data_IF_605335531903
#
_entry.id   IF_605335531903
#
_cell.length_a   1.000
_cell.length_b   1.000
_cell.length_c   1.000
_cell.angle_alpha   90.00
_cell.angle_beta   90.00
_cell.angle_gamma   90.00
#
_symmetry.space_group_name_H-M   'P 1'
#
loop_
_entity.id
_entity.type
_entity.pdbx_description
1 polymer ?
#
# COMPACT_ATOMS: atom_id res chain seq x y z
N UNK A 1 10.41 18.81 -15.83
CA UNK A 1 10.47 17.99 -14.17
C UNK A 1 9.76 16.57 -14.51
N UNK A 2 10.44 15.68 -13.82
CA UNK A 2 10.22 14.44 -13.89
C UNK A 2 8.59 14.28 -13.63
N UNK A 3 7.93 13.22 -14.34
CA UNK A 3 6.47 12.71 -14.21
C UNK A 3 6.67 12.03 -12.76
N UNK A 4 4.94 11.94 -11.74
CA UNK A 4 5.18 12.02 -10.69
C UNK A 4 4.66 9.93 -10.87
N UNK A 5 5.17 9.71 -9.46
CA UNK A 5 4.74 8.10 -9.80
C UNK A 5 3.30 7.81 -9.84
N UNK A 6 2.63 8.53 -9.59
CA UNK A 6 0.90 8.20 -9.94
C UNK A 6 0.21 9.92 -9.77
N UNK A 7 -0.55 9.83 -10.51
CA UNK A 7 -1.16 11.32 -10.69
C UNK A 7 -2.48 11.23 -10.81
N UNK A 8 -3.08 11.56 -10.08
CA UNK A 8 -5.01 11.63 -9.68
C UNK A 8 -5.47 13.09 -10.33
N UNK A 9 -6.34 12.89 -11.37
CA UNK A 9 -6.89 13.99 -12.07
C UNK A 9 -8.21 14.01 -12.35
N UNK A 10 -8.97 15.11 -11.55
CA UNK A 10 -10.43 15.48 -11.55
C UNK A 10 -11.05 13.96 -11.03
N UNK A 11 -10.32 13.16 -10.38
CA UNK A 11 -10.97 11.84 -10.05
C UNK A 11 -12.15 11.90 -9.54
N UNK A 12 -13.20 11.45 -9.99
CA UNK A 12 -14.73 11.68 -9.01
C UNK A 12 -15.00 9.77 -9.36
N UNK A 13 -15.91 9.20 -8.83
CA UNK A 13 -16.74 8.36 -8.58
C UNK A 13 -18.11 7.97 -7.46
N UNK A 14 -19.41 7.40 -8.34
CA UNK A 14 -20.32 7.76 -8.46
C UNK A 14 -20.65 6.11 -8.09
N UNK A 15 -21.78 5.61 -6.93
CA UNK A 15 -22.45 4.46 -6.89
C UNK A 15 -23.61 4.24 -7.12
N UNK A 16 -24.16 4.74 -8.44
CA UNK A 16 -25.67 5.25 -8.06
C UNK A 16 -25.93 6.61 -7.95
N UNK A 17 -26.73 7.24 -6.49
CA UNK A 17 -27.01 9.01 -6.87
C UNK A 17 -25.94 9.16 -5.71
N UNK A 18 -25.26 7.90 -5.16
CA UNK A 18 -24.02 8.68 -4.40
C UNK A 18 -22.68 9.07 -4.79
N UNK A 19 -22.29 9.84 -4.61
CA UNK A 19 -20.93 10.27 -4.80
C UNK A 19 -20.05 10.33 -3.55
N UNK A 20 -18.83 9.46 -3.67
CA UNK A 20 -17.76 8.97 -2.99
C UNK A 20 -16.59 9.12 -2.86
N UNK A 21 -15.88 9.47 -4.13
CA UNK A 21 -15.04 10.51 -4.61
C UNK A 21 -15.25 11.77 -5.81
N UNK A 22 -14.95 12.73 -4.89
CA UNK A 22 -15.36 14.22 -5.46
C UNK A 22 -14.15 15.09 -6.48
N UNK A 23 -14.22 15.14 -7.38
CA UNK A 23 -12.85 15.63 -8.19
C UNK A 23 -11.13 15.86 -7.07
N UNK A 24 -10.93 14.73 -7.19
CA UNK A 24 -9.61 14.29 -6.19
C UNK A 24 -8.62 14.86 -7.42
N UNK A 25 -7.27 15.59 -6.82
CA UNK A 25 -6.07 16.05 -7.39
C UNK A 25 -5.15 15.65 -6.97
N UNK A 26 -4.26 14.82 -7.21
CA UNK A 26 -3.26 14.53 -6.27
C UNK A 26 -2.15 14.26 -6.82
N UNK A 27 -1.10 14.30 -7.15
CA UNK A 27 -0.30 14.29 -7.47
C UNK A 27 1.43 13.64 -6.60
N UNK A 28 1.56 12.53 -6.74
CA UNK A 28 2.70 11.80 -5.74
C UNK A 28 4.07 11.48 -6.52
N UNK A 29 5.01 12.03 -5.38
CA UNK A 29 6.24 12.23 -6.41
C UNK A 29 6.83 10.57 -6.21
N UNK A 30 7.72 10.59 -7.53
CA UNK A 30 8.55 9.31 -7.32
C UNK A 30 9.85 9.38 -6.32
N UNK A 31 9.85 8.14 -5.55
CA UNK A 31 10.32 7.68 -4.70
C UNK A 31 9.37 8.27 -3.40
N UNK A 32 8.38 8.87 -2.76
CA UNK A 32 7.58 9.55 -1.53
C UNK A 32 6.88 8.41 -1.26
N UNK A 33 6.80 8.48 0.43
CA UNK A 33 6.62 8.31 0.99
C UNK A 33 4.88 8.76 1.32
N UNK A 34 3.85 8.26 0.85
CA UNK A 34 2.54 9.47 0.76
C UNK A 34 0.99 8.65 1.65
N UNK A 35 1.02 9.67 3.04
CA UNK A 35 -0.07 8.85 3.89
C UNK A 35 -1.19 9.32 2.96
N UNK A 36 -2.58 8.64 3.10
CA UNK A 36 -4.25 9.11 2.87
C UNK A 36 -4.49 8.83 4.49
N UNK A 37 -4.90 10.14 4.84
CA UNK A 37 -5.94 10.05 5.98
C UNK A 37 -7.25 10.34 6.10
N UNK A 38 -8.02 10.59 7.06
CA UNK A 38 -9.98 10.76 6.99
C UNK A 38 -10.45 10.03 7.42
N UNK A 39 -11.45 10.41 8.02
CA UNK A 39 -12.39 9.74 8.92
C UNK A 39 -13.06 8.47 8.14
N UNK A 40 -13.82 7.54 9.30
CA UNK A 40 -14.61 6.89 9.02
C UNK A 40 -15.43 7.46 7.38
N UNK A 41 -15.54 6.63 6.52
CA UNK A 41 -16.49 6.80 4.82
C UNK A 41 -15.74 7.74 3.87
N UNK A 42 -14.60 8.73 4.39
CA UNK A 42 -14.28 9.41 3.94
C UNK A 42 -14.00 9.11 2.33
N UNK A 43 -14.02 7.78 2.15
CA UNK A 43 -14.14 7.01 0.71
C UNK A 43 -12.26 6.59 0.40
N UNK A 44 -11.68 6.71 1.65
CA UNK A 44 -9.96 5.99 1.37
C UNK A 44 -10.01 4.74 0.63
N UNK A 45 -10.76 3.92 1.02
CA UNK A 45 -10.20 2.46 0.25
C UNK A 45 -11.24 2.28 -1.06
N UNK A 46 -12.44 3.58 -1.38
CA UNK A 46 -12.62 3.61 -2.83
C UNK A 46 -11.37 4.29 -3.31
N UNK A 47 -10.73 5.06 -2.99
CA UNK A 47 -9.83 6.01 -3.93
C UNK A 47 -8.51 4.74 -4.17
N UNK A 48 -8.84 4.04 -3.05
CA UNK A 48 -6.95 2.98 -3.28
C UNK A 48 -7.96 1.67 -4.30
N UNK A 49 -8.92 1.56 -4.57
CA UNK A 49 -10.00 0.59 -5.49
C UNK A 49 -10.11 1.41 -6.83
N UNK A 50 -10.23 2.50 -6.74
CA UNK A 50 -9.75 3.25 -8.06
C UNK A 50 -8.11 3.26 -8.46
N UNK A 51 -7.38 3.63 -7.54
CA UNK A 51 -5.95 3.55 -8.44
C UNK A 51 -5.38 2.52 -8.66
N UNK A 52 -5.69 1.17 -7.82
CA UNK A 52 -5.51 -0.25 -8.48
C UNK A 52 -6.28 -0.79 -9.20
N UNK A 53 -6.93 -0.48 -10.14
CA UNK A 53 -7.83 -0.51 -11.39
C UNK A 53 -9.35 -1.62 -10.84
N UNK A 54 -9.54 -2.12 -8.96
CA UNK A 54 -10.78 -3.06 -8.79
C UNK A 54 -11.62 -1.90 -9.30
N UNK A 55 -11.66 -0.61 -9.27
CA UNK A 55 -12.84 0.37 -9.55
C UNK A 55 -12.28 1.13 -11.32
N UNK A 56 -13.90 1.45 -12.09
CA UNK A 56 -13.20 2.27 -13.05
C UNK A 56 -14.08 3.61 -12.45
N UNK A 57 -13.06 4.90 -12.71
CA UNK A 57 -13.75 6.10 -12.27
C UNK A 57 -15.05 6.28 -13.03
N UNK A 58 -15.48 7.32 -12.44
CA UNK A 58 -16.99 7.77 -13.15
C UNK A 58 -16.45 8.78 -14.05
N UNK A 59 -15.68 10.11 -13.44
CA UNK A 59 -15.46 11.24 -14.44
C UNK A 59 -13.27 10.85 -13.75
N UNK A 60 -12.50 11.63 -14.75
CA UNK A 60 -11.34 12.26 -14.31
C UNK A 60 -10.16 10.85 -15.05
N UNK A 61 -8.66 11.03 -14.40
CA UNK A 61 -7.71 9.81 -14.60
C UNK A 61 -6.80 9.62 -13.40
N UNK A 62 -6.21 8.33 -14.14
CA UNK A 62 -5.45 7.77 -13.01
C UNK A 62 -4.16 7.13 -13.77
N UNK A 63 -2.80 7.98 -13.76
CA UNK A 63 -1.83 7.92 -14.80
C UNK A 63 -0.73 7.02 -13.44
N UNK A 64 0.10 5.89 -13.88
CA UNK A 64 1.26 5.74 -13.36
C UNK A 64 2.31 5.76 -14.07
N UNK A 65 3.39 6.16 -13.10
CA UNK A 65 4.63 7.06 -13.96
C UNK A 65 4.39 7.81 -15.41
N UNK A 66 3.23 8.36 -15.54
CA UNK A 66 2.86 8.67 -16.98
C UNK A 66 2.58 8.38 -17.37
N UNK A 67 1.65 6.92 -17.33
CA UNK A 67 0.75 6.15 -18.37
C UNK A 67 -0.58 6.46 -17.77
N UNK A 68 -1.65 6.39 -18.62
CA UNK A 68 -2.43 6.27 -17.93
C UNK A 68 -3.28 4.77 -17.97
N UNK A 69 -3.72 4.85 -16.85
CA UNK A 69 -4.21 3.13 -16.11
C UNK A 69 -6.00 3.70 -15.59
N UNK A 70 -6.19 4.49 -16.35
CA UNK A 70 -8.12 4.22 -16.10
C UNK A 70 -8.41 3.25 -16.19
N UNK A 71 -9.68 2.16 -16.17
CA UNK A 71 -10.50 1.50 -16.69
C UNK A 71 -9.26 0.13 -16.90
N UNK A 72 -7.88 -0.10 -16.52
CA UNK A 72 -6.82 -1.20 -16.78
C UNK A 72 -6.94 -1.95 -15.95
N UNK A 73 -7.41 -3.46 -16.43
CA UNK A 73 -7.53 -4.57 -15.24
C UNK A 73 -6.05 -4.56 -14.35
N UNK A 74 -6.72 -4.85 -12.64
CA UNK A 74 -5.43 -5.23 -11.65
C UNK A 74 -4.40 -5.75 -11.91
N UNK A 75 -4.13 -7.05 -12.53
CA UNK A 75 -3.34 -7.74 -12.92
C UNK A 75 -2.34 -6.88 -14.03
N UNK A 76 -2.76 -6.16 -15.10
CA UNK A 76 -1.95 -5.67 -15.80
C UNK A 76 -1.01 -4.00 -15.18
N UNK A 77 -2.05 -3.44 -14.21
CA UNK A 77 -1.45 -2.34 -13.73
C UNK A 77 -0.64 -2.91 -12.85
N UNK A 78 -0.29 -4.30 -12.13
CA UNK A 78 0.76 -4.44 -11.59
C UNK A 78 1.87 -4.83 -12.13
N UNK A 79 1.87 -5.46 -13.63
CA UNK A 79 3.08 -5.55 -14.44
C UNK A 79 3.49 -4.48 -14.86
N UNK A 80 2.63 -3.18 -15.09
CA UNK A 80 3.58 -1.73 -14.91
C UNK A 80 3.99 -1.56 -13.89
N UNK A 81 3.93 -1.98 -12.70
CA UNK A 81 4.73 -1.74 -11.48
C UNK A 81 3.92 -0.98 -10.07
N UNK A 82 2.69 -1.09 -10.33
CA UNK A 82 1.67 -1.14 -9.24
C UNK A 82 1.92 -2.33 -7.96
N UNK A 83 2.08 -2.62 -6.96
CA UNK A 83 2.07 -3.81 -6.30
C UNK A 83 0.46 -2.71 -4.81
N UNK A 84 -0.19 -3.79 -4.69
CA UNK A 84 -1.36 -3.44 -3.35
C UNK A 84 -1.53 -4.59 -2.66
N UNK A 85 -1.29 -4.38 -0.96
CA UNK A 85 -1.85 -4.93 -0.43
C UNK A 85 -3.21 -4.88 -0.13
N UNK A 86 -3.90 -6.14 0.20
CA UNK A 86 -5.64 -6.07 0.59
C UNK A 86 -5.84 -5.94 2.19
N UNK A 87 -6.76 -5.44 2.42
CA UNK A 87 -7.61 -4.95 3.64
C UNK A 87 -7.91 -6.66 4.44
N UNK A 88 -8.05 -8.06 3.41
CA UNK A 88 -8.27 -9.19 3.90
C UNK A 88 -7.14 -9.98 3.30
N UNK A 89 -6.37 -10.76 4.29
CA UNK A 89 -5.67 -11.47 4.26
C UNK A 89 -5.38 -12.18 2.69
N UNK A 90 -4.12 -11.75 1.81
CA UNK A 90 -4.23 -12.84 0.68
C UNK A 90 -3.58 -13.77 0.48
N UNK A 91 -3.20 -13.94 1.43
CA UNK A 91 -2.36 -15.19 1.77
C UNK A 91 -2.76 -16.74 1.11
N UNK A 92 -1.93 -17.31 0.89
CA UNK A 92 -2.10 -18.81 0.06
C UNK A 92 -1.30 -19.65 1.49
N UNK A 93 -3.20 -19.75 2.44
CA UNK A 93 -2.89 -20.42 4.13
C UNK A 93 -2.13 -21.92 3.72
N UNK A 94 -2.62 -22.68 2.64
CA UNK A 94 -1.94 -23.80 3.06
C UNK A 94 -0.49 -24.35 2.47
N UNK A 95 0.09 -22.77 2.02
CA UNK A 95 1.53 -23.12 1.23
C UNK A 95 2.33 -22.52 2.54
N UNK A 96 3.25 -22.93 2.72
CA UNK A 96 4.50 -22.30 3.09
C UNK A 96 4.78 -20.79 3.05
N UNK A 97 5.40 -20.06 3.72
CA UNK A 97 6.03 -18.65 3.93
C UNK A 97 6.87 -18.71 2.32
N UNK A 98 7.88 -19.54 2.89
CA UNK A 98 8.60 -19.50 1.36
C UNK A 98 8.02 -19.55 0.20
N UNK A 99 7.11 -20.87 0.06
CA UNK A 99 5.98 -20.74 -1.29
C UNK A 99 5.02 -19.66 -1.37
N UNK A 100 4.56 -18.69 -0.95
CA UNK A 100 3.92 -17.52 -0.77
C UNK A 100 4.48 -16.40 -1.60
N UNK A 101 6.01 -16.14 -0.85
CA UNK A 101 6.94 -15.61 -1.36
C UNK A 101 7.65 -15.73 -2.89
N UNK A 102 7.36 -17.32 -2.52
CA UNK A 102 7.45 -17.46 -4.39
C UNK A 102 6.66 -17.17 -5.52
N UNK A 103 5.64 -17.36 -4.96
CA UNK A 103 5.19 -16.35 -5.97
C UNK A 103 4.78 -14.94 -6.40
N UNK A 104 5.43 -14.22 -5.69
CA UNK A 104 5.84 -13.08 -6.21
C UNK A 104 7.09 -12.82 -6.55
N UNK A 105 7.87 -13.80 -6.60
CA UNK A 105 9.46 -13.13 -6.88
C UNK A 105 9.21 -13.68 -8.31
N UNK A 106 8.82 -14.90 -8.92
CA UNK A 106 8.24 -15.68 -9.99
C UNK A 106 7.64 -14.87 -10.86
N UNK A 107 6.48 -13.91 -10.79
CA UNK A 107 5.71 -12.69 -11.13
C UNK A 107 7.20 -11.93 -11.49
N UNK A 108 7.61 -11.34 -10.79
CA UNK A 108 8.73 -10.54 -10.81
C UNK A 108 9.51 -10.55 -11.74
N UNK A 109 10.29 -12.04 -12.14
CA UNK A 109 11.30 -12.45 -13.10
C UNK A 109 10.53 -13.29 -14.47
N UNK A 110 9.18 -12.76 -14.38
CA UNK A 110 8.49 -13.27 -15.77
C UNK A 110 8.59 -14.56 -15.91
N UNK A 111 8.68 -15.38 -15.02
CA UNK A 111 8.45 -16.94 -14.89
C UNK A 111 7.06 -17.71 -15.02
N UNK A 112 6.50 -17.16 -14.27
CA UNK A 112 4.74 -17.60 -14.06
C UNK A 112 4.05 -18.74 -14.91
N UNK A 113 5.00 -19.06 -15.82
CA UNK A 113 4.18 -20.08 -16.60
C UNK A 113 4.77 -20.83 -17.27
N UNK A 114 6.35 -21.29 -16.70
CA UNK A 114 7.34 -22.08 -17.47
C UNK A 114 7.06 -23.46 -17.11
N UNK A 115 6.39 -24.45 -17.93
CA UNK A 115 5.60 -25.63 -17.76
C UNK A 115 7.41 -26.31 -17.85
N UNK A 116 7.97 -26.07 -18.18
CA UNK A 116 9.40 -26.97 -19.21
C UNK A 116 10.39 -27.04 -17.53
N UNK A 117 10.28 -26.25 -16.89
CA UNK A 117 11.50 -25.66 -15.67
C UNK A 117 10.82 -26.18 -14.86
N UNK A 118 11.58 -27.13 -13.57
CA UNK A 118 11.63 -27.05 -12.06
C UNK A 118 11.67 -25.45 -11.20
N UNK A 119 10.50 -25.03 -10.77
CA UNK A 119 10.40 -23.66 -10.61
C UNK A 119 11.58 -23.39 -9.31
N UNK A 120 11.91 -24.96 -8.75
CA UNK A 120 12.77 -24.83 -7.90
C UNK A 120 13.90 -25.04 -8.06
N UNK A 121 14.03 -25.38 -9.33
CA UNK A 121 15.54 -25.26 -9.21
C UNK A 121 16.59 -23.74 -10.24
N UNK A 122 15.34 -23.08 -10.41
CA UNK A 122 16.15 -21.64 -10.60
C UNK A 122 16.62 -20.89 -9.58
N UNK A 123 17.71 -20.87 -9.65
CA UNK A 123 19.24 -19.94 -8.56
C UNK A 123 18.60 -18.46 -8.54
N UNK A 124 18.00 -18.08 -8.95
CA UNK A 124 18.10 -16.22 -9.07
C UNK A 124 16.36 -16.42 -8.41
N UNK A 125 15.55 -17.19 -8.56
CA UNK A 125 14.38 -17.47 -7.84
C UNK A 125 14.40 -17.27 -6.42
N UNK A 126 15.38 -18.67 -5.97
CA UNK A 126 15.73 -18.88 -4.70
C UNK A 126 16.79 -17.49 -3.85
N UNK A 127 17.49 -17.53 -4.66
CA UNK A 127 18.12 -15.90 -4.00
C UNK A 127 17.16 -15.20 -3.39
N UNK A 128 16.09 -14.40 -4.70
CA UNK A 128 15.14 -13.36 -4.76
C UNK A 128 14.66 -13.39 -3.63
N UNK A 129 13.53 -15.06 -3.46
CA UNK A 129 13.16 -15.47 -2.26
C UNK A 129 13.20 -15.76 -0.87
N UNK A 130 15.08 -15.82 -0.66
CA UNK A 130 15.51 -15.81 0.45
C UNK A 130 15.72 -14.27 1.03
N UNK A 131 16.58 -13.54 -0.17
CA UNK A 131 16.93 -12.10 0.01
C UNK A 131 15.05 -11.40 0.72
N UNK A 132 14.08 -11.46 0.10
CA UNK A 132 12.98 -11.15 0.29
C UNK A 132 12.45 -11.78 2.38
N UNK A 133 12.38 -13.03 2.08
CA UNK A 133 12.35 -13.47 3.28
C UNK A 133 13.21 -13.02 4.67
N UNK A 134 14.95 -12.99 4.75
CA UNK A 134 15.45 -12.33 5.15
C UNK A 134 15.20 -11.02 5.59
N UNK A 135 15.05 -9.93 4.60
CA UNK A 135 14.14 -8.79 4.62
C UNK A 135 13.01 -8.23 5.72
N UNK A 136 12.41 -9.50 5.33
CA UNK A 136 11.29 -9.27 6.09
C UNK A 136 10.85 -10.46 7.76
N UNK A 137 12.33 -10.66 8.01
CA UNK A 137 12.64 -11.51 9.26
C UNK A 137 11.87 -12.52 9.20
N UNK A 138 11.67 -13.26 8.47
CA UNK A 138 10.48 -14.82 8.26
C UNK A 138 11.39 -15.80 7.76
N UNK A 139 12.84 -15.56 7.83
CA UNK A 139 13.44 -16.97 7.16
C UNK A 139 13.41 -18.32 8.15
N UNK A 140 13.05 -18.22 9.48
CA UNK A 140 12.57 -18.92 10.48
C UNK A 140 11.65 -19.39 10.59
N UNK A 141 10.65 -19.06 9.63
CA UNK A 141 9.23 -19.46 9.74
C UNK A 141 9.29 -20.06 8.08
N UNK A 142 10.39 -20.05 7.17
CA UNK A 142 10.01 -20.29 5.72
C UNK A 142 9.48 -21.26 5.73
N UNK A 143 9.67 -23.04 6.42
CA UNK A 143 8.67 -23.57 5.87
C UNK A 143 7.23 -24.24 6.98
N UNK A 144 7.12 -23.19 7.77
CA UNK A 144 5.76 -22.68 8.29
C UNK A 144 4.54 -22.97 7.38
N UNK A 145 3.61 -23.26 7.17
CA UNK A 145 2.37 -23.45 6.56
C UNK A 145 1.98 -22.25 7.26
N UNK A 146 1.50 -21.05 5.82
CA UNK A 146 0.99 -19.54 6.69
C UNK A 146 -0.15 -19.41 7.76
N UNK A 147 -1.18 -20.24 7.33
CA UNK A 147 -2.14 -20.44 8.30
C UNK A 147 -1.96 -20.62 9.98
N UNK A 148 -0.66 -20.82 9.95
CA UNK A 148 -0.08 -21.37 11.63
C UNK A 148 0.58 -19.77 11.81
N UNK A 149 0.88 -19.20 11.07
CA UNK A 149 1.44 -17.73 11.84
C UNK A 149 0.66 -17.19 12.33
N UNK A 150 1.20 -16.81 13.82
CA UNK A 150 1.24 -15.70 14.37
C UNK A 150 0.83 -14.84 13.33
N UNK A 151 -0.51 -13.32 13.72
CA UNK A 151 -1.14 -12.75 13.13
C UNK A 151 0.15 -11.20 12.35
N UNK A 152 0.79 -11.11 13.22
CA UNK A 152 1.77 -9.88 12.78
C UNK A 152 2.58 -10.56 11.92
N UNK A 153 3.49 -11.83 11.68
CA UNK A 153 3.91 -12.58 11.19
C UNK A 153 3.06 -13.16 10.09
N UNK A 154 1.73 -13.07 9.52
CA UNK A 154 0.61 -12.79 8.37
C UNK A 154 0.94 -11.77 7.45
N UNK A 155 0.77 -10.57 8.17
CA UNK A 155 1.21 -8.97 7.97
C UNK A 155 2.05 -9.21 7.56
N UNK A 156 3.63 -9.51 8.13
CA UNK A 156 4.62 -9.29 7.55
C UNK A 156 4.46 -10.30 6.42
N UNK A 157 4.33 -11.40 5.76
CA UNK A 157 3.91 -11.76 5.45
C UNK A 157 3.36 -11.40 3.74
N UNK A 158 2.49 -10.83 3.88
CA UNK A 158 1.65 -9.93 3.05
C UNK A 158 2.30 -8.92 2.33
N UNK A 159 2.91 -7.55 3.08
CA UNK A 159 4.18 -6.92 3.26
C UNK A 159 5.30 -7.80 2.06
N UNK A 160 6.03 -9.24 2.72
CA UNK A 160 6.78 -9.57 1.78
C UNK A 160 6.58 -10.22 0.28
N UNK A 161 5.18 -10.76 0.04
CA UNK A 161 4.52 -10.95 -0.88
C UNK A 161 4.03 -9.72 -2.09
N UNK A 162 4.13 -8.89 -1.10
CA UNK A 162 3.75 -7.37 -2.01
C UNK A 162 5.14 -6.85 -2.46
N UNK A 163 5.88 -7.15 -2.06
CA UNK A 163 7.34 -6.68 -2.50
C UNK A 163 7.84 -7.03 -3.27
N UNK A 164 8.16 -8.22 -3.36
CA UNK A 164 8.48 -9.66 -4.14
C UNK A 164 8.19 -9.59 -5.72
N UNK A 165 7.04 -8.79 -5.82
CA UNK A 165 6.50 -8.91 -6.81
C UNK A 165 7.22 -7.60 -7.76
N UNK A 166 8.48 -6.72 -6.78
CA UNK A 166 9.41 -6.13 -8.07
C UNK A 166 8.76 -4.57 -7.95
N UNK A 167 7.43 -4.41 -7.42
CA UNK A 167 6.60 -3.09 -8.37
C UNK A 167 7.56 -1.58 -7.82
N UNK A 168 7.52 -0.98 -8.30
CA UNK A 168 8.33 1.00 -7.76
C UNK A 168 7.06 1.42 -7.03
N UNK A 169 5.53 1.28 -7.36
CA UNK A 169 4.51 2.25 -6.83
C UNK A 169 4.11 1.01 -5.65
N UNK A 170 4.14 0.78 -4.26
CA UNK A 170 3.17 0.17 -3.38
C UNK A 170 2.39 0.89 -2.98
N UNK A 171 1.10 0.28 -2.76
CA UNK A 171 -0.07 0.31 -1.37
C UNK A 171 -0.33 -0.39 -0.96
N UNK A 172 -0.48 0.43 0.93
CA UNK A 172 -0.97 -0.18 1.59
C UNK A 172 -1.82 0.13 2.44
N UNK A 173 -2.95 -0.53 2.53
CA UNK A 173 -3.92 -0.34 3.11
C UNK A 173 -3.88 -1.07 4.44
N UNK A 174 -3.95 -0.10 5.77
CA UNK A 174 -4.64 -0.78 6.94
C UNK A 174 -2.91 -1.39 7.63
N UNK A 175 -1.60 -1.58 7.50
CA UNK A 175 -0.69 -2.49 7.51
C UNK A 175 -0.77 -2.70 8.70
N UNK A 176 -0.96 -1.66 9.76
CA UNK A 176 -0.45 -2.34 11.01
C UNK A 176 -1.98 -2.30 12.28
N UNK A 177 -3.31 -2.34 10.98
CA UNK A 177 -4.43 -2.85 11.82
C UNK A 177 -4.17 -4.26 12.94
N UNK A 178 -5.20 -3.60 14.17
CA UNK A 178 -5.22 -5.29 15.04
C UNK A 178 -3.65 -5.38 15.49
N UNK A 179 -2.66 -4.88 15.11
CA UNK A 179 -1.34 -5.39 16.40
C UNK A 179 -1.34 -4.48 17.66
N UNK A 180 -0.39 -5.31 18.15
CA UNK A 180 0.30 -4.66 19.31
C UNK A 180 1.61 -3.26 19.32
N UNK A 181 1.55 -2.42 20.28
CA UNK A 181 2.42 -1.50 19.54
C UNK A 181 3.81 -1.87 19.44
N UNK A 182 4.64 -3.18 20.05
CA UNK A 182 5.98 -3.52 19.65
C UNK A 182 5.85 -4.53 18.01
N UNK A 183 4.49 -5.12 17.76
CA UNK A 183 4.66 -5.63 16.41
C UNK A 183 3.64 -4.18 15.00
N UNK A 184 3.34 -3.25 15.93
CA UNK A 184 3.19 -2.24 15.36
C UNK A 184 5.18 -1.10 15.09
N UNK A 185 5.68 -0.99 15.29
CA UNK A 185 6.82 -0.48 15.66
C UNK A 185 7.73 -1.66 14.38
N UNK A 186 7.66 -3.12 14.60
CA UNK A 186 8.20 -3.99 13.76
C UNK A 186 7.99 -3.86 12.37
N UNK A 187 6.54 -3.45 12.16
CA UNK A 187 6.20 -3.19 10.89
C UNK A 187 6.81 -2.13 10.10
N UNK A 188 6.51 -0.99 11.01
CA UNK A 188 7.12 0.34 10.60
C UNK A 188 8.27 -0.19 10.17
N UNK A 189 9.56 -0.69 10.89
CA UNK A 189 10.90 -1.15 10.35
C UNK A 189 10.29 -1.28 9.12
N UNK A 190 9.97 -2.17 9.32
CA UNK A 190 9.90 -3.30 7.68
C UNK A 190 9.28 -2.66 6.39
N UNK A 191 8.37 -2.17 6.73
CA UNK A 191 7.44 -1.00 5.51
C UNK A 191 8.32 0.23 5.10
N UNK A 192 9.69 0.89 6.05
CA UNK A 192 9.98 1.93 6.09
C UNK A 192 11.47 0.85 4.75
N UNK A 193 12.54 -0.40 5.44
CA UNK A 193 13.02 -0.72 4.51
C UNK A 193 12.53 -1.28 3.33
N UNK A 194 11.14 -1.89 3.19
CA UNK A 194 10.78 -2.53 1.81
C UNK A 194 10.68 -1.04 0.62
N UNK A 195 10.46 0.00 1.30
CA UNK A 195 9.80 1.30 0.47
C UNK A 195 11.27 2.24 -0.04
N UNK A 196 12.76 1.67 0.88
CA UNK A 196 13.75 2.45 -0.01
C UNK A 196 13.87 2.50 -1.50
N UNK A 197 13.92 3.64 -2.27
CA UNK A 197 13.93 3.90 -3.27
C UNK A 197 12.53 3.45 -3.78
N UNK A 198 11.60 3.16 -3.54
CA UNK A 198 9.99 3.09 -4.22
C UNK A 198 9.43 3.78 -3.75
N UNK A 199 7.91 4.23 -4.59
CA UNK A 199 7.02 5.09 -4.24
C UNK A 199 6.06 4.23 -3.30
N UNK A 200 5.89 4.71 -2.08
CA UNK A 200 4.57 4.30 -1.04
C UNK A 200 3.71 5.04 -0.89
N UNK A 201 2.17 4.48 -1.11
CA UNK A 201 1.23 5.28 -0.42
C UNK A 201 0.44 4.76 0.24
N UNK A 202 0.38 4.63 1.67
CA UNK A 202 -0.37 4.12 2.83
C UNK A 202 -1.58 5.00 3.45
N UNK A 203 -2.58 4.15 3.76
CA UNK A 203 -3.91 4.52 4.46
C UNK A 203 -3.43 3.76 6.02
N UNK A 204 -3.62 4.62 6.67
CA UNK A 204 -3.63 4.29 8.14
C UNK A 204 -4.25 5.32 8.64
N UNK A 205 -4.92 4.35 10.02
CA UNK A 205 -5.43 5.03 11.09
C UNK A 205 -4.93 5.72 12.67
N UNK A 206 -3.55 4.99 12.91
CA UNK A 206 -2.70 5.27 13.91
C UNK A 206 -1.51 6.67 13.15
N UNK A 207 -1.65 7.60 14.19
CA UNK A 207 -1.23 8.82 13.61
C UNK A 207 0.59 9.21 13.62
N UNK A 208 0.88 7.78 14.91
CA UNK A 208 2.26 7.89 15.36
C UNK A 208 2.99 7.41 13.70
N UNK A 209 2.60 6.29 13.56
CA UNK A 209 2.85 5.42 12.42
C UNK A 209 2.99 6.37 10.90
N UNK A 210 2.08 7.54 11.17
CA UNK A 210 1.82 8.05 9.40
C UNK A 210 2.83 9.14 9.94
N UNK A 211 3.08 9.98 11.04
CA UNK A 211 3.94 10.86 11.05
C UNK A 211 6.04 10.10 11.15
N UNK A 212 5.63 8.97 11.53
CA UNK A 212 6.67 7.93 11.58
C UNK A 212 7.11 7.86 9.93
N UNK A 213 6.15 7.62 9.17
CA UNK A 213 6.53 6.53 7.93
C UNK A 213 6.34 8.01 6.75
N UNK A 214 5.38 8.77 6.79
CA UNK A 214 4.97 9.55 5.49
C UNK A 214 5.99 10.96 5.80
N UNK A 215 6.57 11.39 4.27
CA UNK A 215 7.05 12.73 3.87
C UNK A 215 6.32 13.44 3.69
N UNK A 216 4.77 12.76 3.10
CA UNK A 216 3.37 14.00 3.05
C UNK A 216 2.58 13.36 3.29
N UNK A 217 1.48 14.04 3.90
CA UNK A 217 0.18 13.53 3.89
C UNK A 217 -0.81 14.38 3.51
N UNK A 218 -1.68 13.60 2.63
CA UNK A 218 -3.08 14.16 2.28
C UNK A 218 -4.24 13.75 2.97
N UNK A 219 -5.42 14.83 3.35
CA UNK A 219 -6.16 14.81 4.44
C UNK A 219 -7.48 13.85 3.64
N UNK A 220 -8.36 13.31 3.24
CA UNK A 220 -9.45 12.89 2.64
C UNK A 220 -10.91 13.18 3.20
N UNK A 221 -11.44 13.77 2.91
CA UNK A 221 -13.10 14.28 3.56
C UNK A 221 -14.49 14.45 2.76
N UNK A 222 -15.15 13.64 3.20
CA UNK A 222 -16.20 13.42 2.23
C UNK A 222 -15.98 13.69 0.47
N UNK A 223 -14.86 12.47 0.36
CA UNK A 223 -14.19 11.92 -0.95
C UNK A 223 -13.69 13.65 -1.84
N UNK A 224 -13.23 14.49 -0.71
CA UNK A 224 -12.25 15.76 -1.41
C UNK A 224 -10.91 15.92 -0.89
N UNK A 225 -9.82 16.27 -1.21
CA UNK A 225 -8.78 15.83 -0.70
C UNK A 225 -8.59 17.75 -0.10
N UNK A 226 -8.86 17.83 1.88
CA UNK A 226 -8.85 19.34 1.80
C UNK A 226 -7.46 19.55 2.34
N UNK A 227 -6.28 19.17 2.47
CA UNK A 227 -5.22 19.72 2.89
C UNK A 227 -4.33 18.02 2.16
N UNK A 228 -2.84 18.72 1.67
CA UNK A 228 -1.55 17.98 1.51
C UNK A 228 -0.95 18.79 1.51
N UNK A 229 0.14 18.33 2.96
CA UNK A 229 1.33 19.31 3.26
C UNK A 229 2.35 17.95 3.63
N UNK A 230 3.81 18.53 4.55
CA UNK A 230 4.15 17.54 5.29
C UNK A 230 3.43 17.64 6.25
N UNK A 231 4.28 15.92 7.11
CA UNK A 231 3.35 16.14 8.56
C UNK A 231 3.54 17.18 9.66
N UNK A 232 4.36 17.99 9.82
CA UNK A 232 4.59 19.07 10.50
C UNK A 232 3.87 20.09 10.39
N UNK A 233 3.09 20.31 9.24
CA UNK A 233 2.03 21.49 9.13
C UNK A 233 0.90 20.74 9.41
N UNK A 234 0.35 19.51 8.37
CA UNK A 234 -0.88 18.97 8.55
C UNK A 234 -1.28 18.95 10.19
N UNK A 235 -0.58 18.50 11.16
CA UNK A 235 -0.86 18.53 12.61
C UNK A 235 -1.63 20.03 12.83
N UNK A 236 -0.86 21.30 12.24
CA UNK A 236 -1.17 23.01 12.55
C UNK A 236 -2.54 23.23 11.75
N UNK A 237 -2.51 22.22 10.96
CA UNK A 237 -4.00 22.74 9.87
C UNK A 237 -5.52 22.58 10.74
N UNK A 238 -5.95 24.12 10.68
CA UNK A 238 -7.11 24.12 11.53
C UNK A 238 -8.09 23.55 10.59
N UNK A 239 -8.53 23.79 9.55
CA UNK A 239 -9.23 22.46 8.43
C UNK A 239 -9.29 21.04 9.01
N UNK A 240 -7.89 20.32 8.71
CA UNK A 240 -7.71 18.90 9.73
C UNK A 240 -8.52 18.94 11.16
N UNK A 241 -7.99 19.85 11.95
CA UNK A 241 -8.49 19.97 13.10
C UNK A 241 -9.98 19.63 12.84
N UNK A 242 -10.54 20.54 12.75
CA UNK A 242 -12.02 20.88 12.21
C UNK A 242 -12.56 19.68 11.43
N UNK A 243 -11.84 18.55 10.73
CA UNK A 243 -12.59 17.67 10.29
C UNK A 243 -12.22 16.42 10.79
N UNK A 244 -11.21 16.53 11.85
CA UNK A 244 -11.14 15.28 13.22
C UNK A 244 -11.86 15.29 14.07
N UNK A 245 -11.91 16.93 14.43
CA UNK A 245 -12.77 17.19 16.26
C UNK A 245 -13.90 16.67 16.15
N UNK A 246 -14.95 15.69 14.93
CA UNK A 246 -16.25 15.05 14.96
C UNK A 246 -15.76 14.05 15.48
N UNK A 247 -14.45 13.06 15.69
CA UNK A 247 -14.40 11.72 15.52
C UNK A 247 -13.80 11.43 17.01
N UNK A 248 -12.43 11.95 16.28
CA UNK A 248 -11.26 11.65 18.01
C UNK A 248 -10.28 13.24 17.38
N UNK A 249 -10.44 13.57 18.57
CA UNK A 249 -8.91 14.75 18.70
C UNK A 249 -7.56 13.82 18.02
N UNK A 250 -6.81 14.83 17.44
CA UNK A 250 -5.76 13.91 17.16
C UNK A 250 -4.41 14.40 18.77
N UNK A 251 -4.00 12.86 18.86
CA UNK A 251 -3.22 13.20 20.30
C UNK A 251 -2.43 14.47 20.37
N UNK A 252 -2.41 15.22 21.35
CA UNK A 252 -1.15 15.59 21.81
C UNK A 252 -0.42 15.78 22.13
N UNK A 253 0.55 16.19 22.10
CA UNK A 253 2.14 15.76 22.63
C UNK A 253 2.46 15.94 23.96
N UNK A 254 1.92 14.60 24.56
CA UNK A 254 2.96 13.94 25.55
C UNK A 254 4.38 14.95 25.91
N UNK A 255 4.67 16.03 26.38
CA UNK A 255 5.76 16.35 26.60
C UNK A 255 6.60 15.45 27.36
#
# INVERSE_FOLDING_TARGET
MTAPALSLKNLSKSFGPAQIINDVNLDIAKGERHAIIGPNGAGKSTLFNLISGLYTPTSGTVSLNGTLISGVPPHEINRMGLSRSFQVSNIFANMTVRENVRCGVLHSLGQGYSFWKSVTSSKAVQEKTFEVLEHCALVDKANTPAALLPYADQRALEIAITIAGGANVILLDEPTAGMSHSETDRAVELIRKSSEGKTLVIVEHDMGVIFDLADRISVLVYGEIIASAPPSEIRGDPKVREAYLGDEALPEETA
#
